data_IF_148313419353
#
_entry.id   IF_148313419353
#
_cell.length_a   1.000
_cell.length_b   1.000
_cell.length_c   1.000
_cell.angle_alpha   90.00
_cell.angle_beta   90.00
_cell.angle_gamma   90.00
#
_symmetry.space_group_name_H-M   'P 1'
#
loop_
_entity.id
_entity.type
_entity.pdbx_description
1 polymer ?
#
# COMPACT_ATOMS: atom_id res chain seq x y z
N UNK A 1 40.84 -64.43 -29.53
CA UNK A 1 40.37 -64.42 -28.29
C UNK A 1 39.69 -62.27 -29.44
N UNK A 2 38.83 -62.01 -30.17
CA UNK A 2 37.17 -62.44 -30.30
C UNK A 2 36.74 -61.41 -29.78
N UNK A 3 36.24 -60.71 -30.53
CA UNK A 3 35.69 -59.37 -30.39
C UNK A 3 34.31 -59.58 -29.44
N UNK A 4 33.73 -61.03 -29.93
CA UNK A 4 32.33 -61.47 -29.09
C UNK A 4 32.69 -61.69 -27.74
N UNK A 5 33.55 -62.29 -26.95
CA UNK A 5 34.00 -62.36 -25.82
C UNK A 5 33.96 -61.13 -25.13
N UNK A 6 34.82 -60.05 -25.93
CA UNK A 6 34.63 -58.69 -25.34
C UNK A 6 33.13 -57.89 -24.88
N UNK A 7 32.67 -58.18 -26.04
CA UNK A 7 30.81 -57.49 -26.05
C UNK A 7 30.07 -58.38 -24.95
N UNK A 8 30.24 -59.84 -24.86
CA UNK A 8 29.38 -60.74 -23.89
C UNK A 8 30.32 -59.91 -22.16
N UNK A 9 31.10 -59.78 -22.31
CA UNK A 9 31.76 -59.36 -20.95
C UNK A 9 31.04 -57.83 -20.73
N UNK A 10 31.47 -57.01 -21.77
CA UNK A 10 30.78 -55.71 -21.49
C UNK A 10 29.33 -55.85 -21.06
N UNK A 11 28.34 -56.61 -21.92
CA UNK A 11 26.68 -56.96 -21.42
C UNK A 11 26.86 -57.59 -19.95
N UNK A 12 27.50 -58.40 -19.89
CA UNK A 12 27.47 -58.64 -17.90
C UNK A 12 27.75 -57.26 -17.75
N UNK A 13 28.94 -56.35 -17.44
CA UNK A 13 29.46 -55.10 -16.53
C UNK A 13 28.41 -54.85 -16.95
N UNK A 14 27.42 -54.17 -17.94
CA UNK A 14 26.32 -53.22 -18.22
C UNK A 14 25.41 -54.15 -17.63
N UNK A 15 24.58 -54.95 -17.65
CA UNK A 15 23.77 -55.75 -16.75
C UNK A 15 24.10 -55.77 -15.09
N UNK A 16 25.38 -56.12 -14.51
CA UNK A 16 25.58 -55.51 -13.01
C UNK A 16 25.33 -53.81 -12.38
N UNK A 17 25.63 -53.20 -13.44
CA UNK A 17 25.29 -51.85 -12.76
C UNK A 17 23.83 -51.35 -13.38
N UNK A 18 23.27 -51.96 -13.87
CA UNK A 18 21.61 -51.83 -14.31
C UNK A 18 20.67 -52.05 -13.55
N UNK A 19 20.95 -52.76 -12.02
CA UNK A 19 20.12 -53.57 -11.19
C UNK A 19 20.18 -51.84 -10.80
N UNK A 20 19.15 -50.96 -10.76
CA UNK A 20 18.60 -49.58 -10.14
C UNK A 20 18.46 -50.00 -8.36
N UNK A 21 19.62 -49.71 -7.96
CA UNK A 21 19.93 -49.61 -6.41
C UNK A 21 19.05 -49.26 -5.96
N UNK A 22 17.99 -49.95 -4.63
CA UNK A 22 16.62 -49.65 -4.50
C UNK A 22 16.61 -48.42 -2.97
N UNK A 23 17.59 -47.37 -3.04
CA UNK A 23 17.76 -46.30 -2.43
C UNK A 23 16.69 -45.12 -2.62
N UNK A 24 16.11 -45.18 -3.65
CA UNK A 24 14.85 -44.44 -3.81
C UNK A 24 14.12 -44.09 -3.19
N UNK A 25 13.95 -45.20 -1.66
CA UNK A 25 13.26 -44.41 -0.80
C UNK A 25 13.69 -43.60 0.36
N UNK A 26 15.11 -44.28 0.40
CA UNK A 26 16.10 -43.40 1.65
C UNK A 26 16.47 -41.91 0.73
N UNK A 27 16.49 -41.95 -0.85
CA UNK A 27 16.68 -40.43 -1.24
C UNK A 27 16.12 -39.60 -1.32
N UNK A 28 13.98 -40.35 -1.46
CA UNK A 28 13.49 -39.54 -1.18
C UNK A 28 13.16 -39.05 -0.05
N UNK A 29 13.29 -39.63 1.34
CA UNK A 29 13.21 -38.96 2.43
C UNK A 29 14.38 -38.21 2.57
N UNK A 30 15.23 -38.32 2.11
CA UNK A 30 16.76 -37.70 2.70
C UNK A 30 16.57 -36.32 1.70
N UNK A 31 16.41 -36.22 0.08
CA UNK A 31 16.27 -35.54 -0.27
C UNK A 31 15.17 -34.12 0.12
N UNK A 32 13.60 -34.68 0.49
CA UNK A 32 12.73 -33.88 1.13
C UNK A 32 13.36 -33.91 2.01
N UNK A 33 13.67 -34.38 3.13
CA UNK A 33 14.46 -33.30 4.39
C UNK A 33 15.15 -32.51 4.74
N UNK A 34 16.72 -32.77 3.50
CA UNK A 34 17.09 -31.94 3.45
C UNK A 34 16.91 -30.68 2.73
N UNK A 35 15.65 -30.24 1.61
CA UNK A 35 15.24 -29.74 1.18
C UNK A 35 14.45 -28.82 2.42
N UNK A 36 13.25 -29.28 2.92
CA UNK A 36 12.26 -28.65 4.25
C UNK A 36 13.36 -28.16 5.13
N UNK A 37 14.59 -29.12 5.57
CA UNK A 37 15.49 -28.07 6.82
C UNK A 37 16.40 -27.28 6.26
N UNK A 38 16.56 -26.88 4.91
CA UNK A 38 17.33 -26.15 4.30
C UNK A 38 16.27 -24.73 4.58
N UNK A 39 15.02 -24.83 4.11
CA UNK A 39 13.90 -23.59 4.26
C UNK A 39 14.04 -23.93 5.71
N UNK A 40 13.57 -24.03 6.84
CA UNK A 40 13.71 -23.89 7.59
C UNK A 40 15.01 -22.78 8.56
N UNK A 41 16.36 -23.29 7.55
CA UNK A 41 17.75 -22.57 8.32
C UNK A 41 17.40 -21.22 7.67
N UNK A 42 17.13 -21.25 6.36
CA UNK A 42 16.58 -19.71 5.87
C UNK A 42 15.78 -18.94 6.33
N UNK A 43 14.97 -19.70 6.89
CA UNK A 43 14.00 -18.53 7.45
C UNK A 43 14.32 -18.44 9.23
N UNK A 44 15.65 -18.39 9.71
CA UNK A 44 16.29 -18.06 11.02
C UNK A 44 16.83 -16.67 11.36
N UNK A 45 16.46 -15.54 9.48
CA UNK A 45 16.62 -14.50 9.70
C UNK A 45 15.58 -13.55 10.42
N UNK A 46 14.39 -13.76 11.23
CA UNK A 46 13.28 -13.24 11.70
C UNK A 46 13.63 -11.75 12.34
N UNK A 47 14.87 -10.99 12.46
CA UNK A 47 15.17 -10.44 12.73
C UNK A 47 14.17 -8.77 12.83
N UNK A 48 13.79 -8.61 11.12
CA UNK A 48 13.39 -8.11 10.27
C UNK A 48 12.03 -7.95 10.96
N UNK A 49 11.61 -9.39 10.60
CA UNK A 49 10.14 -9.50 11.20
C UNK A 49 9.78 -8.85 12.42
N UNK A 50 10.53 -9.35 13.60
CA UNK A 50 10.30 -9.10 14.91
C UNK A 50 10.17 -7.69 15.29
N UNK A 51 10.85 -6.94 14.41
CA UNK A 51 10.99 -5.27 14.84
C UNK A 51 9.90 -4.55 14.32
N UNK A 52 9.12 -4.82 13.24
CA UNK A 52 8.41 -4.69 12.69
C UNK A 52 6.38 -4.92 12.99
N UNK A 53 6.78 -5.80 13.80
CA UNK A 53 5.44 -6.96 15.03
C UNK A 53 5.53 -5.49 16.22
N UNK A 54 7.00 -5.79 16.43
CA UNK A 54 7.27 -4.30 18.15
C UNK A 54 7.11 -3.25 17.53
N UNK A 55 6.71 -2.38 16.64
CA UNK A 55 6.18 -1.16 16.15
C UNK A 55 4.92 -1.20 16.10
N UNK A 56 4.16 -2.25 15.31
CA UNK A 56 3.00 -2.78 15.21
C UNK A 56 2.27 -2.04 16.64
N UNK A 57 2.38 -3.13 17.73
CA UNK A 57 2.35 -3.61 19.09
C UNK A 57 2.48 -1.95 19.46
N UNK A 58 3.68 -0.91 19.40
CA UNK A 58 3.99 -0.08 20.02
C UNK A 58 2.97 0.92 19.78
N UNK A 59 2.27 1.12 18.45
CA UNK A 59 1.77 2.05 18.23
C UNK A 59 -0.11 1.52 18.31
N UNK A 60 -0.20 0.07 18.78
CA UNK A 60 -1.49 -0.07 19.36
C UNK A 60 -1.82 0.29 20.62
N UNK A 61 -0.93 0.19 21.77
CA UNK A 61 -1.26 0.86 22.74
C UNK A 61 -0.87 2.17 23.29
N UNK A 62 -0.63 2.91 21.59
CA UNK A 62 -0.06 4.34 21.99
C UNK A 62 -1.88 5.04 21.64
N UNK A 63 -1.81 5.95 22.38
CA UNK A 63 -3.10 6.99 22.30
C UNK A 63 -3.55 7.18 21.01
N UNK A 64 -4.56 6.96 20.04
CA UNK A 64 -4.91 7.61 18.98
C UNK A 64 -5.20 8.90 18.95
N UNK A 65 -4.74 9.68 18.50
CA UNK A 65 -4.57 11.04 17.88
C UNK A 65 -6.00 11.15 16.92
N UNK A 66 -7.27 11.49 17.41
CA UNK A 66 -8.63 11.37 16.83
C UNK A 66 -9.00 12.97 17.06
N UNK A 67 -9.55 13.45 16.14
CA UNK A 67 -10.67 15.40 16.12
C UNK A 67 -12.15 14.67 16.77
N UNK A 68 -12.83 14.81 17.48
CA UNK A 68 -14.43 14.49 17.82
C UNK A 68 -15.25 15.38 16.81
N UNK A 69 -15.11 15.39 15.10
CA UNK A 69 -16.06 16.14 14.43
C UNK A 69 -17.40 15.32 14.75
N UNK A 70 -18.39 16.60 14.80
CA UNK A 70 -18.78 17.46 14.21
C UNK A 70 -17.93 19.25 15.61
N UNK A 71 -18.02 18.32 16.60
CA UNK A 71 -17.57 18.92 17.62
C UNK A 71 -15.92 20.19 17.98
N UNK A 72 -14.90 19.62 17.10
CA UNK A 72 -13.56 19.56 17.24
C UNK A 72 -13.31 19.86 15.83
N UNK A 73 -13.22 20.62 15.16
CA UNK A 73 -12.73 21.30 13.81
C UNK A 73 -11.17 21.37 13.78
N UNK A 74 -10.55 20.79 12.74
CA UNK A 74 -8.69 21.16 12.77
C UNK A 74 -8.65 22.62 12.09
N UNK A 75 -7.15 22.86 12.92
CA UNK A 75 -6.82 24.56 11.87
C UNK A 75 -6.68 24.28 10.79
N UNK A 76 -7.49 25.41 10.19
CA UNK A 76 -7.71 26.15 8.57
C UNK A 76 -6.24 26.85 8.37
N UNK A 77 -5.65 26.87 7.44
CA UNK A 77 -5.11 28.12 7.14
C UNK A 77 -6.23 29.47 6.53
N UNK A 78 -5.56 30.88 6.31
CA UNK A 78 -6.41 31.50 5.89
C UNK A 78 -6.21 31.48 4.22
N UNK A 79 -5.69 30.87 3.88
CA UNK A 79 -5.41 30.53 1.92
C UNK A 79 -6.49 29.46 1.97
N UNK A 80 -7.08 29.12 2.22
CA UNK A 80 -7.87 27.97 2.29
C UNK A 80 -9.17 28.05 1.12
N UNK A 81 -8.56 27.72 -0.06
CA UNK A 81 -9.90 27.33 -0.99
C UNK A 81 -11.22 26.95 -0.66
N UNK A 82 -12.41 27.58 -0.20
CA UNK A 82 -13.69 26.96 0.41
C UNK A 82 -14.30 27.41 -0.71
N UNK A 83 -15.66 26.90 -0.55
CA UNK A 83 -17.15 27.88 -1.58
C UNK A 83 -16.75 28.80 -1.56
N UNK A 84 -16.59 29.43 -3.09
CA UNK A 84 -16.71 30.61 -3.69
C UNK A 84 -17.73 31.66 -3.25
N UNK A 85 -17.95 32.35 -3.02
CA UNK A 85 -18.95 33.88 -1.98
C UNK A 85 -18.77 34.67 -2.83
N UNK A 86 -19.67 35.33 -3.63
CA UNK A 86 -19.01 37.21 -4.43
C UNK A 86 -19.89 37.80 -2.64
N UNK A 87 -18.90 38.70 -2.57
CA UNK A 87 -19.06 39.64 -1.89
C UNK A 87 -19.19 41.12 -2.21
N UNK A 88 -19.32 41.84 -1.32
CA UNK A 88 -20.19 43.03 -1.57
C UNK A 88 -19.52 44.60 -0.92
N UNK A 89 -19.67 45.47 -1.46
CA UNK A 89 -18.98 46.76 -0.79
C UNK A 89 -19.89 47.07 0.21
N UNK A 90 -19.05 47.65 1.37
CA UNK A 90 -19.84 48.02 2.77
C UNK A 90 -21.53 49.12 2.09
N UNK A 91 -20.77 49.81 1.27
CA UNK A 91 -22.36 50.29 0.88
C UNK A 91 -23.49 49.65 0.04
N UNK A 92 -23.04 47.98 0.17
CA UNK A 92 -24.11 47.21 -0.39
C UNK A 92 -24.39 46.65 -1.83
N UNK A 93 -23.05 47.71 -2.84
CA UNK A 93 -23.24 47.04 -3.89
C UNK A 93 -22.14 45.89 -3.67
N UNK A 94 -22.63 45.13 -5.40
CA UNK A 94 -21.87 44.03 -5.90
C UNK A 94 -20.65 44.40 -5.95
N UNK A 95 -19.30 43.62 -6.31
CA UNK A 95 -18.19 43.23 -6.82
C UNK A 95 -18.18 43.07 -7.81
N UNK A 96 -19.15 42.49 -8.31
CA UNK A 96 -19.15 41.81 -9.84
C UNK A 96 -19.20 42.95 -10.68
N UNK A 97 -18.58 42.96 -11.73
CA UNK A 97 -19.22 44.46 -13.21
C UNK A 97 -19.35 43.64 -14.13
N UNK A 98 -19.52 42.06 -14.18
CA UNK A 98 -19.60 40.92 -15.25
C UNK A 98 -18.86 41.16 -16.28
N UNK A 99 -17.53 41.58 -16.35
CA UNK A 99 -16.52 41.35 -16.77
C UNK A 99 -16.21 40.06 -17.68
N UNK A 100 -17.00 38.82 -17.06
CA UNK A 100 -17.06 37.41 -17.72
C UNK A 100 -15.00 36.88 -17.55
N UNK A 101 -14.29 37.45 -16.81
CA UNK A 101 -13.21 36.99 -16.69
C UNK A 101 -12.93 35.89 -15.75
N UNK A 102 -13.66 35.47 -14.89
CA UNK A 102 -14.04 34.03 -13.75
C UNK A 102 -14.37 33.33 -14.78
N UNK A 103 -14.81 33.47 -16.03
CA UNK A 103 -15.40 32.56 -16.72
C UNK A 103 -13.97 32.00 -18.08
N UNK A 104 -13.13 33.13 -18.69
CA UNK A 104 -12.19 32.83 -19.66
C UNK A 104 -11.12 32.47 -18.37
N UNK A 105 -10.53 32.69 -17.27
CA UNK A 105 -9.31 31.79 -16.10
C UNK A 105 -10.35 30.29 -16.00
N UNK A 106 -10.89 29.39 -16.57
CA UNK A 106 -11.12 28.35 -16.35
C UNK A 106 -9.71 27.39 -15.60
N UNK A 107 -9.60 27.55 -14.50
CA UNK A 107 -9.28 26.31 -13.85
C UNK A 107 -10.16 25.94 -12.89
N UNK A 108 -11.07 24.97 -12.43
CA UNK A 108 -12.61 24.69 -12.34
C UNK A 108 -13.09 25.54 -11.55
N UNK A 109 -14.19 25.89 -12.37
CA UNK A 109 -15.51 26.61 -11.89
C UNK A 109 -17.22 26.21 -12.55
N UNK A 110 -17.49 24.57 -11.95
CA UNK A 110 -18.07 24.18 -12.65
C UNK A 110 -19.10 23.80 -10.86
N UNK A 111 -18.60 24.40 -9.67
CA UNK A 111 -18.80 24.00 -8.02
C UNK A 111 -20.30 25.03 -7.51
N UNK A 112 -21.06 25.43 -8.30
CA UNK A 112 -21.81 26.14 -7.29
C UNK A 112 -23.52 25.45 -6.92
N UNK A 113 -23.72 24.65 -6.44
CA UNK A 113 -25.09 25.03 -5.28
C UNK A 113 -25.30 24.23 -4.36
N UNK A 114 -24.18 23.42 -4.03
CA UNK A 114 -24.65 22.32 -2.64
C UNK A 114 -24.26 22.70 -1.67
N UNK A 115 -23.51 23.44 -1.26
CA UNK A 115 -21.99 24.01 0.03
C UNK A 115 -22.98 25.14 0.84
N UNK A 116 -23.67 25.44 0.26
CA UNK A 116 -24.61 26.79 1.14
C UNK A 116 -24.93 26.57 2.88
N UNK A 117 -24.71 25.37 2.87
CA UNK A 117 -25.59 24.87 4.70
C UNK A 117 -24.41 24.44 5.43
N UNK A 118 -23.25 24.38 5.52
CA UNK A 118 -22.00 23.89 6.35
C UNK A 118 -21.51 24.88 6.42
N UNK A 119 -20.94 26.12 6.50
CA UNK A 119 -20.18 26.90 6.64
C UNK A 119 -21.18 28.44 6.64
N UNK A 120 -21.57 29.12 7.68
CA UNK A 120 -21.85 30.48 7.91
C UNK A 120 -20.83 31.79 7.54
N UNK A 121 -20.97 32.27 6.65
CA UNK A 121 -20.20 33.09 6.24
C UNK A 121 -20.63 34.38 6.93
N UNK A 122 -19.50 34.81 7.85
CA UNK A 122 -19.47 36.30 8.51
C UNK A 122 -19.46 37.61 7.48
N UNK A 123 -19.41 38.49 7.84
CA UNK A 123 -19.20 39.98 7.23
C UNK A 123 -18.27 39.94 7.55
N UNK A 124 -17.45 39.48 7.88
CA UNK A 124 -16.16 40.17 8.43
C UNK A 124 -15.07 38.83 7.34
N UNK A 125 -15.21 37.85 6.80
CA UNK A 125 -14.51 36.95 5.96
C UNK A 125 -14.01 35.96 6.72
N UNK A 126 -14.20 36.06 7.83
CA UNK A 126 -13.64 34.53 8.53
C UNK A 126 -14.80 33.42 8.51
N UNK A 127 -14.38 32.36 8.08
CA UNK A 127 -15.10 31.33 8.06
C UNK A 127 -14.95 30.89 9.72
N UNK A 128 -16.41 30.72 9.55
CA UNK A 128 -16.48 30.56 11.54
C UNK A 128 -17.62 29.24 10.40
N UNK A 129 -17.16 28.20 10.91
CA UNK A 129 -18.35 26.77 10.66
C UNK A 129 -18.93 26.82 11.24
N UNK A 130 -20.15 27.70 11.22
CA UNK A 130 -21.36 27.48 11.96
C UNK A 130 -21.47 25.58 13.07
#
# INVERSE_FOLDING_TARGET
MDEYAIANAKKSFLAEDAVTYGYGFFHFVFATGAIYFAMLLIGWNTHHTIKNLSLTLKYFFERKVNMNYPFEKGPLSPRFRVEHALRRYPTGEERCIACKLCEAIEVGMLQKQYVAKVFGVSPEGEYTFM
#
